data_IF_724712860953
#
_entry.id   IF_724712860953
#
_cell.length_a   1.000
_cell.length_b   1.000
_cell.length_c   1.000
_cell.angle_alpha   90.00
_cell.angle_beta   90.00
_cell.angle_gamma   90.00
#
_symmetry.space_group_name_H-M   'P 1'
#
loop_
_entity.id
_entity.type
_entity.pdbx_description
1 polymer ?
#
# COMPACT_ATOMS: atom_id res chain seq x y z
N UNK A 1 -25.94 -52.93 8.73
CA UNK A 1 -24.99 -52.15 8.16
C UNK A 1 -25.52 -50.89 7.77
N UNK A 2 -25.78 -49.63 8.02
CA UNK A 2 -25.99 -48.66 8.14
C UNK A 2 -25.53 -47.33 8.30
N UNK A 3 -23.93 -47.92 8.97
CA UNK A 3 -23.17 -47.15 9.10
C UNK A 3 -21.83 -46.42 8.13
N UNK A 4 -22.28 -47.02 7.05
CA UNK A 4 -21.08 -46.78 5.58
C UNK A 4 -21.22 -45.46 4.98
N UNK A 5 -22.71 -44.59 5.16
CA UNK A 5 -23.37 -43.57 4.70
C UNK A 5 -23.04 -42.55 5.04
N UNK A 6 -22.29 -42.65 6.44
CA UNK A 6 -21.79 -41.24 6.73
C UNK A 6 -20.35 -40.84 6.65
N UNK A 7 -19.51 -41.60 6.13
CA UNK A 7 -18.14 -41.27 6.05
C UNK A 7 -17.44 -41.20 4.77
N UNK A 8 -18.30 -41.07 3.66
CA UNK A 8 -17.64 -40.84 2.15
C UNK A 8 -18.47 -38.62 2.29
N UNK A 9 -19.44 -38.17 3.21
CA UNK A 9 -19.58 -36.72 2.86
C UNK A 9 -18.62 -36.15 3.84
N UNK A 10 -17.75 -36.33 4.13
CA UNK A 10 -16.26 -35.55 5.23
C UNK A 10 -15.23 -35.21 3.87
N UNK A 11 -15.11 -35.79 2.94
CA UNK A 11 -14.03 -35.31 1.87
C UNK A 11 -14.24 -34.51 1.18
N UNK A 12 -15.43 -33.83 1.59
CA UNK A 12 -15.96 -32.83 0.66
C UNK A 12 -15.24 -31.00 1.06
N UNK A 13 -14.62 -31.36 2.65
CA UNK A 13 -14.42 -30.24 3.03
C UNK A 13 -13.04 -30.56 3.30
N UNK A 14 -12.18 -30.74 2.48
CA UNK A 14 -10.81 -30.22 2.98
C UNK A 14 -10.07 -29.08 1.80
N UNK A 15 -10.41 -28.20 2.99
CA UNK A 15 -10.47 -26.54 2.89
C UNK A 15 -9.13 -26.05 2.28
N UNK A 16 -8.86 -26.03 0.73
CA UNK A 16 -7.85 -25.25 0.91
C UNK A 16 -8.28 -23.74 0.90
N UNK A 17 -8.17 -23.77 2.50
CA UNK A 17 -7.98 -22.26 2.99
C UNK A 17 -6.88 -22.12 2.71
N UNK A 18 -6.42 -21.57 1.29
CA UNK A 18 -4.76 -20.70 1.49
C UNK A 18 -5.43 -19.95 2.63
N UNK A 19 -4.32 -20.12 3.78
CA UNK A 19 -3.79 -18.84 4.41
C UNK A 19 -3.12 -18.63 3.14
N UNK A 20 -3.48 -18.19 2.44
CA UNK A 20 -2.79 -16.84 1.51
C UNK A 20 -2.28 -16.12 2.73
N UNK A 21 -0.57 -15.94 2.72
CA UNK A 21 -0.18 -15.67 3.68
C UNK A 21 -0.53 -14.35 3.35
N UNK A 22 -1.15 -13.48 4.74
CA UNK A 22 -1.65 -11.99 4.58
C UNK A 22 -0.23 -10.96 4.24
N UNK A 23 -0.58 -11.47 2.97
CA UNK A 23 1.06 -9.94 2.51
C UNK A 23 0.14 -8.93 3.32
N UNK A 24 1.18 -8.11 3.76
CA UNK A 24 0.96 -6.80 4.37
C UNK A 24 0.24 -6.03 3.79
N UNK A 25 -1.10 -6.02 3.69
CA UNK A 25 -1.33 -4.94 2.92
C UNK A 25 -0.99 -3.90 3.60
N UNK A 26 -0.69 -2.40 2.65
CA UNK A 26 -0.34 -1.30 2.95
C UNK A 26 -1.30 -0.87 3.99
N UNK A 27 -0.77 -0.20 5.24
CA UNK A 27 -1.29 -0.06 6.38
C UNK A 27 -0.97 1.00 7.51
N UNK A 28 -1.22 1.86 7.84
CA UNK A 28 -0.96 2.24 9.30
C UNK A 28 -0.31 4.00 8.59
N UNK A 29 0.17 4.70 9.53
CA UNK A 29 0.70 5.96 8.84
C UNK A 29 1.96 6.45 9.54
N UNK A 30 2.90 6.57 8.19
CA UNK A 30 4.17 7.14 8.10
C UNK A 30 4.04 8.75 8.04
N UNK A 31 5.71 8.75 8.46
CA UNK A 31 6.29 10.19 8.13
C UNK A 31 7.22 10.04 7.04
N UNK A 32 7.00 10.75 6.13
CA UNK A 32 8.49 10.58 4.60
C UNK A 32 9.30 11.55 4.77
N UNK A 33 10.31 11.10 4.21
CA UNK A 33 11.31 12.23 4.29
C UNK A 33 12.01 12.50 2.62
N UNK A 34 11.52 13.21 1.82
CA UNK A 34 12.41 13.11 0.82
C UNK A 34 13.74 13.95 0.56
N UNK A 35 14.78 13.21 -0.43
CA UNK A 35 15.60 14.20 -1.07
C UNK A 35 15.51 15.02 -2.61
N UNK A 36 16.21 15.70 -2.84
CA UNK A 36 16.22 16.22 -4.31
C UNK A 36 15.13 16.67 -4.71
N UNK A 37 13.99 17.26 -3.86
CA UNK A 37 13.13 18.04 -4.38
C UNK A 37 12.89 19.50 -4.03
N UNK A 38 12.18 20.15 -4.19
CA UNK A 38 12.20 21.42 -3.85
C UNK A 38 11.61 21.74 -2.21
N UNK A 39 11.80 23.18 -1.48
CA UNK A 39 11.44 23.69 -0.19
C UNK A 39 10.27 23.58 -0.20
N UNK A 40 9.06 22.53 0.77
CA UNK A 40 8.30 22.46 1.13
C UNK A 40 7.92 21.14 0.68
N UNK A 41 8.77 20.39 0.06
CA UNK A 41 8.18 18.70 -0.38
C UNK A 41 9.15 17.62 0.21
N UNK A 42 9.98 18.46 1.24
CA UNK A 42 10.88 17.50 2.06
C UNK A 42 10.33 16.48 2.79
N UNK A 43 9.46 16.62 3.72
CA UNK A 43 8.92 15.84 4.96
C UNK A 43 7.25 16.15 4.58
N UNK A 44 6.46 14.82 5.04
CA UNK A 44 5.30 14.69 5.29
C UNK A 44 4.67 13.69 5.78
N UNK A 45 3.14 13.27 5.37
CA UNK A 45 2.98 12.24 6.12
C UNK A 45 2.14 10.97 5.09
N UNK A 46 2.22 10.10 5.38
CA UNK A 46 1.23 9.02 4.01
C UNK A 46 0.55 7.93 4.96
N UNK A 47 -0.74 7.99 4.62
CA UNK A 47 -1.89 7.45 5.88
C UNK A 47 -2.05 6.43 4.82
N UNK A 48 -2.16 4.89 5.13
CA UNK A 48 -3.05 3.88 4.35
C UNK A 48 -4.95 3.91 5.24
N UNK A 49 -5.50 3.96 4.15
CA UNK A 49 -6.92 3.62 5.00
C UNK A 49 -7.49 2.75 4.06
N UNK A 50 -8.10 1.79 4.73
CA UNK A 50 -9.19 0.96 3.31
C UNK A 50 -10.74 1.66 4.11
N UNK A 51 -11.16 2.11 3.10
CA UNK A 51 -12.42 1.92 3.12
C UNK A 51 -13.70 1.24 2.14
N UNK A 52 -14.50 0.91 2.70
CA UNK A 52 -15.56 0.03 1.24
C UNK A 52 -14.96 -0.57 0.79
N UNK A 53 -14.10 -1.62 1.37
CA UNK A 53 -12.89 -2.63 0.87
C UNK A 53 -11.75 -2.11 -0.23
N UNK A 54 -11.66 -0.63 -0.57
CA UNK A 54 -10.88 0.07 -1.30
C UNK A 54 -9.49 0.50 -0.72
N UNK A 55 -8.55 0.39 -1.13
CA UNK A 55 -7.40 1.22 -0.58
C UNK A 55 -7.35 2.78 -0.79
N UNK A 56 -7.08 3.43 0.37
CA UNK A 56 -6.94 4.81 0.19
C UNK A 56 -6.11 5.44 0.74
N UNK A 57 -5.19 6.38 0.10
CA UNK A 57 -4.34 6.84 0.56
C UNK A 57 -4.23 8.64 0.99
N UNK A 58 -4.17 8.63 1.78
CA UNK A 58 -3.73 10.33 2.06
C UNK A 58 -2.04 10.68 1.78
N UNK A 59 -1.81 11.44 1.36
CA UNK A 59 -1.27 12.19 1.46
C UNK A 59 -0.56 13.57 1.69
N UNK A 60 -0.09 14.03 3.15
CA UNK A 60 -0.35 15.46 3.57
C UNK A 60 1.67 15.99 2.99
N UNK A 61 1.35 17.22 2.74
CA UNK A 61 2.76 17.66 1.98
C UNK A 61 2.70 19.04 2.72
N UNK A 62 3.18 19.71 3.69
CA UNK A 62 3.40 21.46 4.15
C UNK A 62 1.62 21.56 4.29
N UNK A 63 0.98 22.48 3.44
CA UNK A 63 -0.43 22.13 3.84
C UNK A 63 -1.31 21.92 3.56
N UNK A 64 -0.83 21.13 2.22
CA UNK A 64 -1.82 20.09 1.37
C UNK A 64 -2.00 19.27 1.56
N UNK A 65 -3.34 18.41 1.24
CA UNK A 65 -3.69 17.11 1.90
C UNK A 65 -4.59 16.73 0.42
N UNK A 66 -3.96 15.43 -0.29
CA UNK A 66 -4.18 14.70 -1.55
C UNK A 66 -4.74 13.26 -1.22
N UNK A 67 -6.28 12.93 -1.31
CA UNK A 67 -6.72 12.27 -1.71
C UNK A 67 -6.03 11.45 -2.15
N UNK A 68 -5.70 9.84 -2.73
CA UNK A 68 -5.25 8.94 -3.60
C UNK A 68 -6.71 7.83 -3.45
N UNK A 69 -7.36 7.74 -4.52
CA UNK A 69 -8.30 6.60 -4.50
C UNK A 69 -7.79 5.57 -5.75
N UNK A 70 -7.43 5.96 -6.92
CA UNK A 70 -6.83 5.17 -8.13
C UNK A 70 -5.77 4.63 -7.93
N UNK A 71 -5.39 3.28 -7.49
CA UNK A 71 -4.08 2.87 -6.59
C UNK A 71 -4.54 1.15 -6.97
N UNK A 72 -3.25 1.40 -9.06
CA UNK A 72 -3.14 0.06 -8.74
C UNK A 72 -2.43 -1.38 -8.35
N UNK A 73 -2.66 -2.53 -7.93
CA UNK A 73 -2.62 -3.50 -7.39
C UNK A 73 -1.66 -4.22 -8.55
N UNK A 74 -0.44 -4.33 -8.30
CA UNK A 74 0.63 -5.74 -9.21
C UNK A 74 0.88 -6.43 -7.97
N UNK A 75 0.59 -7.54 -7.55
CA UNK A 75 1.63 -8.72 -6.69
C UNK A 75 1.32 -7.69 -5.27
N UNK A 76 2.50 -7.77 -4.67
CA UNK A 76 2.61 -6.96 -3.69
C UNK A 76 3.39 -5.89 -3.63
N UNK A 77 2.96 -4.87 -4.65
CA UNK A 77 3.51 -3.81 -4.89
C UNK A 77 2.26 -2.54 -5.52
N UNK A 78 1.95 -1.50 -5.07
CA UNK A 78 0.85 -0.90 -5.23
C UNK A 78 1.39 0.22 -5.98
N UNK A 79 0.85 0.90 -6.78
CA UNK A 79 1.03 2.04 -8.19
C UNK A 79 0.29 2.86 -7.84
N UNK A 80 0.34 4.52 -8.13
CA UNK A 80 -0.31 5.32 -8.13
C UNK A 80 0.54 6.85 -8.85
N UNK A 81 -0.24 7.51 -9.87
CA UNK A 81 0.10 8.22 -10.28
C UNK A 81 -0.38 9.72 -10.49
N UNK A 82 0.09 10.61 -9.69
CA UNK A 82 0.14 11.79 -9.59
C UNK A 82 0.34 13.30 -9.99
N UNK A 83 -0.36 13.96 -10.35
CA UNK A 83 0.13 15.81 -10.52
C UNK A 83 -0.25 16.52 -9.51
N UNK A 84 1.28 16.75 -9.51
CA UNK A 84 1.49 17.86 -7.96
C UNK A 84 1.80 19.18 -8.51
N UNK A 85 1.03 19.89 -8.62
CA UNK A 85 1.97 21.33 -9.36
C UNK A 85 2.26 21.45 -10.75
N UNK A 86 1.98 20.39 -11.15
CA UNK A 86 2.63 20.59 -12.84
C UNK A 86 3.14 19.24 -13.07
N UNK A 87 4.06 18.75 -11.78
CA UNK A 87 5.01 17.71 -12.01
C UNK A 87 3.93 16.40 -12.47
N UNK A 88 4.27 15.62 -12.87
CA UNK A 88 4.05 14.01 -13.18
C UNK A 88 5.40 13.61 -11.71
N UNK A 89 4.16 12.59 -10.86
CA UNK A 89 4.50 12.05 -9.53
C UNK A 89 4.29 10.64 -9.27
N UNK A 90 5.05 9.64 -9.79
CA UNK A 90 4.88 7.99 -9.99
C UNK A 90 5.46 7.56 -9.00
N UNK A 91 4.39 6.98 -7.78
CA UNK A 91 5.04 6.12 -6.38
C UNK A 91 3.98 4.86 -6.51
N UNK A 92 5.74 4.01 -6.47
CA UNK A 92 5.12 2.60 -6.23
C UNK A 92 5.93 2.06 -4.81
N UNK A 93 4.74 1.58 -4.12
CA UNK A 93 4.64 1.43 -2.48
C UNK A 93 5.06 -0.40 -2.14
N UNK A 94 5.70 -0.48 -1.60
CA UNK A 94 5.49 -2.28 -0.74
C UNK A 94 6.06 -1.64 0.61
N UNK A 95 5.12 -2.72 1.22
CA UNK A 95 5.32 -3.27 2.72
C UNK A 95 5.93 -4.57 2.88
N UNK A 96 6.71 -4.51 3.70
CA UNK A 96 7.82 -5.83 4.23
C UNK A 96 7.91 -5.77 5.29
N UNK A 97 8.04 -7.03 6.15
CA UNK A 97 8.67 -7.13 7.75
C UNK A 97 8.25 -5.66 8.74
N UNK A 98 6.97 -5.40 8.42
CA UNK A 98 6.87 -4.22 8.84
C UNK A 98 7.38 -2.99 9.00
N UNK A 99 8.02 -2.73 7.35
CA UNK A 99 8.54 -1.42 7.00
C UNK A 99 8.06 -0.91 5.55
N UNK A 100 7.81 -0.13 5.32
CA UNK A 100 6.90 0.93 4.07
C UNK A 100 8.30 1.17 3.39
N UNK A 101 8.23 0.53 1.84
CA UNK A 101 9.55 1.03 0.33
C UNK A 101 8.46 1.57 -0.42
N UNK A 102 9.02 2.79 -0.79
CA UNK A 102 8.64 3.40 -1.79
C UNK A 102 9.72 3.31 -3.18
N UNK A 103 9.31 3.40 -4.07
CA UNK A 103 10.12 3.76 -5.58
C UNK A 103 9.25 5.53 -5.71
N UNK A 104 9.83 6.16 -6.35
CA UNK A 104 9.16 7.87 -6.42
C UNK A 104 10.11 8.26 -7.60
N UNK A 105 9.45 8.73 -8.39
CA UNK A 105 10.41 9.62 -9.46
C UNK A 105 9.14 11.11 -9.88
N UNK A 106 10.14 11.83 -10.23
CA UNK A 106 9.25 13.45 -9.80
C UNK A 106 9.72 13.51 -11.43
N UNK A 107 8.79 13.54 -12.81
CA UNK A 107 8.88 13.69 -14.21
C UNK A 107 9.99 13.00 -14.93
N UNK A 108 9.84 11.88 -14.45
CA UNK A 108 10.39 10.81 -14.60
C UNK A 108 12.49 10.40 -13.52
N UNK A 109 12.46 11.64 -13.21
CA UNK A 109 13.46 11.27 -12.34
C UNK A 109 13.51 10.68 -10.83
N UNK A 110 14.30 9.70 -10.58
CA UNK A 110 14.28 8.93 -9.58
C UNK A 110 14.42 10.39 -7.89
N UNK A 111 13.69 9.94 -6.98
CA UNK A 111 14.00 10.46 -5.98
C UNK A 111 14.27 9.82 -4.61
N UNK A 112 15.06 9.95 -3.50
CA UNK A 112 15.54 9.96 -2.61
C UNK A 112 14.12 9.69 -1.50
N UNK A 113 13.83 8.89 -1.19
CA UNK A 113 12.75 8.50 -0.13
C UNK A 113 12.96 8.06 1.43
N UNK A 114 12.75 8.18 2.04
CA UNK A 114 12.38 7.46 3.47
C UNK A 114 11.35 7.60 4.36
N UNK A 115 10.99 6.30 5.16
CA UNK A 115 9.67 6.17 5.85
C UNK A 115 10.14 5.96 7.54
N UNK A 116 9.22 6.54 7.99
CA UNK A 116 9.77 6.45 9.68
C UNK A 116 7.85 6.22 9.87
N UNK A 117 7.60 5.07 10.66
CA UNK A 117 6.44 4.55 11.13
C UNK A 117 5.83 5.41 12.25
N UNK A 118 4.60 6.01 12.52
CA UNK A 118 4.13 6.80 13.04
C UNK A 118 3.69 5.63 13.87
N UNK A 119 3.63 6.14 15.54
CA UNK A 119 2.75 5.44 16.50
C UNK A 119 1.33 5.74 16.98
#
# INVERSE_FOLDING_TARGET
MKQIVCILFCMLFSLTVSAQDKTDGLSGKWEFSATDVPYGYETGNIEFQTKEGKLNVILSISYNKITIDQIEQAGDTYKCDLNIEGSDVNISFKQKAGKLEADVTVDGSPIGISFKKME
#
